data_IF_848712162231
#
_entry.id   IF_848712162231
#
_cell.length_a   1.000
_cell.length_b   1.000
_cell.length_c   1.000
_cell.angle_alpha   90.00
_cell.angle_beta   90.00
_cell.angle_gamma   90.00
#
_symmetry.space_group_name_H-M   'P 1'
#
loop_
_entity.id
_entity.type
_entity.pdbx_description
1 polymer ?
#
# COMPACT_ATOMS: atom_id res chain seq x y z
N UNK A 1 -1.98 24.83 -7.68
CA UNK A 1 -2.20 23.33 -6.95
C UNK A 1 -0.70 22.87 -5.80
N UNK A 2 -0.90 23.36 -5.01
CA UNK A 2 0.67 23.48 -4.53
C UNK A 2 0.85 22.14 -3.93
N UNK A 3 1.58 21.31 -5.15
CA UNK A 3 2.55 20.40 -4.57
C UNK A 3 3.21 20.31 -3.44
N UNK A 4 3.12 19.41 -2.97
CA UNK A 4 3.91 19.49 -1.39
C UNK A 4 5.62 18.81 -2.00
N UNK A 5 6.73 19.33 -2.00
CA UNK A 5 7.89 18.74 -1.86
C UNK A 5 8.30 18.88 -0.57
N UNK A 6 8.92 17.89 -0.41
CA UNK A 6 9.84 17.75 0.67
C UNK A 6 11.40 17.85 0.49
N UNK A 7 12.17 18.79 1.32
CA UNK A 7 13.94 18.53 0.25
C UNK A 7 14.50 18.31 0.01
N UNK A 8 14.02 16.77 -0.42
CA UNK A 8 14.53 15.90 -0.87
C UNK A 8 13.79 15.13 -1.99
N UNK A 9 12.87 15.94 -2.91
CA UNK A 9 12.59 16.05 -4.30
C UNK A 9 11.04 14.59 -4.46
N UNK A 10 10.78 14.58 -3.15
CA UNK A 10 9.95 12.97 -3.41
C UNK A 10 8.32 13.35 -3.52
N UNK A 11 7.52 13.10 -4.48
CA UNK A 11 5.98 13.20 -4.44
C UNK A 11 5.55 11.88 -2.87
N UNK A 12 4.67 12.53 -2.28
CA UNK A 12 4.36 12.61 -1.21
C UNK A 12 2.81 11.08 -1.67
N UNK A 13 2.33 10.28 -1.24
CA UNK A 13 1.02 9.40 -1.43
C UNK A 13 0.89 8.75 0.33
N UNK A 14 -0.35 8.68 0.08
CA UNK A 14 -0.93 7.96 1.54
C UNK A 14 -1.53 6.67 0.88
N UNK A 15 -1.70 5.88 1.55
CA UNK A 15 -2.35 4.54 1.09
C UNK A 15 -2.69 3.87 2.19
N UNK A 16 -3.65 3.06 2.31
CA UNK A 16 -4.92 2.38 3.22
C UNK A 16 -5.55 1.57 2.56
N UNK A 17 -5.30 0.10 3.41
CA UNK A 17 -6.58 -0.54 3.09
C UNK A 17 -7.47 -1.26 4.09
N UNK A 18 -8.58 -1.44 4.17
CA UNK A 18 -9.47 -2.03 4.96
C UNK A 18 -10.49 -3.49 4.53
N UNK A 19 -10.71 -3.62 5.62
CA UNK A 19 -11.31 -5.37 5.29
C UNK A 19 -12.59 -5.16 6.47
N UNK A 20 -13.79 -5.29 6.16
CA UNK A 20 -15.06 -5.75 7.06
C UNK A 20 -14.41 -7.15 6.78
N UNK A 21 -15.15 -7.53 8.30
CA UNK A 21 -15.06 -9.48 8.12
C UNK A 21 -13.99 -9.91 8.20
N UNK A 22 -12.93 -9.17 8.37
CA UNK A 22 -11.51 -9.79 8.21
C UNK A 22 -11.57 -11.69 8.91
N UNK A 23 -10.77 -12.00 8.09
CA UNK A 23 -10.85 -13.74 8.23
C UNK A 23 -12.33 -14.38 8.45
N UNK A 24 -13.37 -13.92 8.30
CA UNK A 24 -14.60 -14.34 8.52
C UNK A 24 -15.10 -14.98 7.17
N UNK A 25 -16.72 -15.00 7.17
CA UNK A 25 -17.41 -15.66 5.97
C UNK A 25 -17.89 -15.00 4.98
N UNK A 26 -17.31 -13.55 4.82
CA UNK A 26 -18.03 -12.86 3.48
C UNK A 26 -16.93 -11.45 4.20
N UNK A 27 -15.64 -11.87 3.64
CA UNK A 27 -14.53 -10.59 3.77
C UNK A 27 -15.10 -9.19 2.57
N UNK A 28 -14.92 -8.16 3.08
CA UNK A 28 -14.69 -7.16 2.23
C UNK A 28 -13.79 -5.75 2.15
N UNK A 29 -13.37 -6.19 1.24
CA UNK A 29 -11.81 -5.31 1.24
C UNK A 29 -11.93 -4.32 0.42
N UNK A 30 -10.78 -3.17 0.62
CA UNK A 30 -11.24 -1.97 -0.31
C UNK A 30 -9.39 -1.01 -0.14
N UNK A 31 -9.02 -0.46 -1.11
CA UNK A 31 -7.62 0.42 -1.39
C UNK A 31 -8.29 1.52 -1.22
N UNK A 32 -6.98 2.41 -0.87
CA UNK A 32 -7.48 4.05 -0.75
C UNK A 32 -6.20 4.25 -1.08
N UNK A 33 -5.58 4.92 -1.91
CA UNK A 33 -5.03 6.16 -2.58
C UNK A 33 -4.98 7.58 -2.84
N UNK A 34 -4.36 8.13 -1.50
CA UNK A 34 -4.34 9.46 -1.60
C UNK A 34 -3.30 10.24 -1.94
N UNK A 35 -3.71 11.12 -3.10
CA UNK A 35 -2.52 12.44 -3.69
C UNK A 35 -2.32 13.42 -3.48
N UNK A 36 -3.42 13.68 -2.49
CA UNK A 36 -3.64 15.57 -2.28
C UNK A 36 -4.88 15.84 -2.64
N UNK A 37 -5.54 16.82 -2.08
CA UNK A 37 -6.82 17.35 -2.62
C UNK A 37 -6.87 17.77 -3.94
N UNK A 38 -7.93 16.93 -4.25
CA UNK A 38 -8.65 17.29 -5.92
C UNK A 38 -7.48 16.73 -6.85
N UNK A 39 -6.61 15.60 -6.06
CA UNK A 39 -5.56 15.34 -6.84
C UNK A 39 -6.31 14.10 -7.98
N UNK A 40 -5.52 14.11 -9.57
CA UNK A 40 -6.24 13.50 -10.06
C UNK A 40 -5.93 12.25 -10.39
N UNK A 41 -5.12 11.42 -9.23
CA UNK A 41 -4.81 10.35 -9.21
C UNK A 41 -5.31 9.48 -7.80
N UNK A 42 -6.15 10.59 -7.27
CA UNK A 42 -6.77 9.81 -6.00
C UNK A 42 -7.54 9.29 -6.82
N UNK A 43 -7.74 7.36 -6.08
CA UNK A 43 -7.89 6.16 -6.20
C UNK A 43 -8.73 5.49 -4.87
N UNK A 44 -9.37 4.98 -5.57
CA UNK A 44 -10.15 3.98 -4.70
C UNK A 44 -11.40 2.75 -4.98
N UNK A 45 -11.33 1.50 -4.44
CA UNK A 45 -12.27 0.29 -5.12
C UNK A 45 -12.12 -0.69 -4.28
N UNK A 46 -12.66 -1.79 -4.80
CA UNK A 46 -13.03 -3.00 -4.26
C UNK A 46 -11.59 -4.12 -4.34
N UNK A 47 -11.24 -4.40 -3.49
CA UNK A 47 -10.25 -5.69 -3.38
C UNK A 47 -10.80 -6.55 -3.10
N UNK A 48 -10.38 -7.87 -4.59
CA UNK A 48 -10.65 -8.94 -5.12
C UNK A 48 -11.34 -9.58 -3.90
N UNK A 49 -12.73 -10.11 -3.67
CA UNK A 49 -13.51 -10.95 -2.70
C UNK A 49 -12.95 -12.41 -2.26
N UNK A 50 -12.63 -12.85 -3.45
CA UNK A 50 -12.11 -14.61 -2.99
C UNK A 50 -10.67 -14.61 -2.03
N UNK A 51 -9.92 -13.32 -1.94
CA UNK A 51 -8.89 -13.24 -1.03
C UNK A 51 -8.98 -12.33 -0.10
N UNK A 52 -10.01 -11.79 -0.03
CA UNK A 52 -9.57 -10.52 1.24
C UNK A 52 -9.41 -10.62 2.04
N UNK A 53 -8.47 -10.19 2.59
CA UNK A 53 -8.04 -9.75 4.13
C UNK A 53 -7.22 -8.47 4.04
N UNK A 54 -7.34 -7.96 5.43
CA UNK A 54 -6.76 -6.69 5.36
C UNK A 54 -4.97 -6.19 4.92
N UNK A 55 -4.42 -6.65 5.50
CA UNK A 55 -3.12 -7.28 5.10
C UNK A 55 -3.07 -6.83 3.09
N UNK A 56 -3.59 -7.34 2.48
CA UNK A 56 -3.63 -7.79 1.02
C UNK A 56 -4.34 -6.78 0.29
N UNK A 57 -5.52 -6.19 1.15
CA UNK A 57 -6.08 -4.90 0.69
C UNK A 57 -4.79 -2.99 0.78
N UNK A 58 -3.88 -3.45 2.10
CA UNK A 58 -2.84 -2.70 2.21
C UNK A 58 -1.45 -2.76 1.04
N UNK A 59 -1.20 -4.62 0.73
CA UNK A 59 -0.25 -4.30 -0.18
C UNK A 59 -1.13 -4.01 -1.74
N UNK A 60 -2.10 -4.20 -2.08
CA UNK A 60 -2.70 -3.66 -3.11
C UNK A 60 -2.41 -1.84 -3.18
N UNK A 61 -3.10 -1.24 -1.86
CA UNK A 61 -3.19 0.13 -2.26
C UNK A 61 -1.67 0.78 -2.53
N UNK A 62 -0.24 0.18 -2.13
CA UNK A 62 0.81 0.15 -2.00
C UNK A 62 1.12 0.30 -3.64
N UNK A 63 0.98 -1.05 -4.42
CA UNK A 63 0.97 -1.67 -5.39
C UNK A 63 0.59 -0.68 -6.64
N UNK A 64 -1.17 -0.04 -6.18
CA UNK A 64 -1.46 0.45 -7.19
C UNK A 64 -0.99 1.87 -7.09
N UNK A 65 -0.68 2.31 -6.05
CA UNK A 65 -0.09 3.75 -5.99
C UNK A 65 1.40 3.57 -6.67
N UNK A 66 2.07 2.93 -6.61
CA UNK A 66 3.63 2.54 -7.63
C UNK A 66 3.24 2.54 -8.87
N UNK A 67 2.21 1.86 -9.29
CA UNK A 67 1.39 1.67 -11.01
C UNK A 67 1.05 3.29 -11.09
N UNK A 68 0.73 3.41 -9.83
CA UNK A 68 0.70 5.15 -11.19
C UNK A 68 1.43 5.93 -10.95
N UNK A 69 2.63 5.94 -10.19
CA UNK A 69 3.49 6.93 -10.09
C UNK A 69 4.41 6.35 -11.22
N UNK A 70 4.79 5.20 -11.10
CA UNK A 70 5.08 4.69 -12.78
C UNK A 70 4.90 5.38 -14.14
N UNK A 71 3.16 5.05 -13.79
CA UNK A 71 2.40 5.21 -15.41
C UNK A 71 2.79 6.68 -15.47
N UNK A 72 2.89 7.57 -14.54
CA UNK A 72 2.93 8.93 -14.75
C UNK A 72 4.87 9.88 -14.69
N UNK A 73 5.60 8.83 -14.62
CA UNK A 73 6.93 9.62 -14.70
C UNK A 73 7.30 9.82 -13.39
N UNK A 74 6.54 9.76 -12.23
CA UNK A 74 7.47 9.45 -11.16
C UNK A 74 8.31 8.95 -10.92
N UNK A 75 9.64 9.44 -10.54
CA UNK A 75 10.91 8.07 -10.30
C UNK A 75 11.25 7.98 -8.42
N UNK A 76 10.71 9.24 -8.28
CA UNK A 76 10.74 9.24 -6.14
C UNK A 76 9.53 9.59 -5.76
N UNK A 77 9.57 8.34 -5.00
CA UNK A 77 8.24 8.53 -4.57
C UNK A 77 8.07 7.92 -2.90
N UNK A 78 7.38 8.63 -2.25
CA UNK A 78 7.43 8.80 -0.30
C UNK A 78 5.93 7.83 -0.48
N UNK A 79 5.50 6.60 0.21
CA UNK A 79 4.76 5.88 0.36
C UNK A 79 4.51 6.19 1.80
N UNK A 80 3.27 7.17 2.58
CA UNK A 80 3.27 7.28 3.89
C UNK A 80 1.67 5.95 4.23
N UNK A 81 2.02 5.21 5.05
CA UNK A 81 1.23 3.98 5.51
C UNK A 81 0.76 4.07 7.35
N UNK A 82 -0.25 3.94 7.70
CA UNK A 82 -0.44 2.99 9.22
C UNK A 82 -0.19 2.19 8.95
N UNK A 83 0.10 1.33 8.35
CA UNK A 83 0.65 0.19 8.28
C UNK A 83 2.02 -0.89 8.27
N UNK A 84 2.44 -1.01 9.53
CA UNK A 84 3.49 -1.33 10.55
C UNK A 84 3.79 -2.58 9.20
N UNK A 85 2.92 -3.44 9.05
CA UNK A 85 3.33 -4.59 8.09
C UNK A 85 3.83 -4.60 6.54
N UNK A 86 3.17 -3.47 5.91
CA UNK A 86 3.57 -2.69 4.68
C UNK A 86 4.97 -2.40 4.96
N UNK A 87 5.30 -1.51 6.12
CA UNK A 87 6.73 -0.84 5.84
C UNK A 87 7.70 -1.67 6.38
N UNK A 88 7.65 -3.06 7.56
CA UNK A 88 8.57 -3.58 7.99
C UNK A 88 8.92 -4.96 6.77
N UNK A 89 7.77 -4.82 5.62
CA UNK A 89 8.02 -6.14 4.82
C UNK A 89 8.87 -5.05 3.51
N UNK A 90 8.89 -4.20 3.33
CA UNK A 90 10.05 -3.39 2.10
C UNK A 90 11.20 -2.39 2.66
N UNK A 91 11.22 -2.33 3.94
CA UNK A 91 12.17 -1.78 4.72
C UNK A 91 13.40 -2.54 5.47
N UNK A 92 12.60 -4.08 6.06
CA UNK A 92 13.41 -4.92 6.81
C UNK A 92 12.93 -6.63 6.00
N UNK A 93 11.90 -7.34 6.32
CA UNK A 93 11.74 -8.28 6.05
C UNK A 93 11.88 -8.70 4.65
N UNK A 94 11.78 -8.28 3.78
CA UNK A 94 12.07 -8.91 2.81
C UNK A 94 13.45 -8.97 2.18
N UNK A 95 14.56 -8.37 2.25
CA UNK A 95 15.72 -9.19 2.37
C UNK A 95 16.02 -10.54 2.99
N UNK A 96 15.76 -9.93 4.15
CA UNK A 96 15.64 -11.51 4.78
C UNK A 96 15.08 -13.05 3.96
N UNK A 97 13.72 -12.76 3.69
CA UNK A 97 13.15 -13.77 3.41
C UNK A 97 13.67 -14.25 1.63
N UNK A 98 14.19 -12.98 0.81
CA UNK A 98 14.95 -13.83 -0.36
C UNK A 98 16.28 -14.18 -0.30
N UNK A 99 17.43 -14.05 0.76
CA UNK A 99 17.71 -14.94 1.58
C UNK A 99 17.68 -16.21 1.95
N UNK A 100 16.58 -16.27 2.20
CA UNK A 100 16.05 -17.49 3.54
C UNK A 100 14.98 -18.55 2.55
N UNK A 101 14.73 -18.39 1.31
CA UNK A 101 13.84 -19.05 0.28
C UNK A 101 12.16 -18.85 0.73
N UNK A 102 12.01 -17.65 0.58
CA UNK A 102 10.78 -16.99 1.32
C UNK A 102 10.35 -17.97 2.29
N UNK A 103 11.39 -18.05 4.16
CA UNK A 103 10.39 -18.52 4.96
C UNK A 103 10.08 -17.37 5.88
N UNK A 104 9.13 -17.18 7.11
CA UNK A 104 8.97 -16.66 8.08
C UNK A 104 9.94 -17.12 9.39
N UNK A 105 9.68 -16.45 10.14
CA UNK A 105 10.75 -16.76 11.60
C UNK A 105 10.11 -18.09 12.53
N UNK A 106 9.05 -18.53 11.95
CA UNK A 106 8.22 -19.42 12.34
C UNK A 106 8.54 -20.98 11.93
N UNK A 107 9.33 -20.63 10.39
CA UNK A 107 9.57 -21.80 9.79
C UNK A 107 8.41 -22.21 8.97
N UNK A 108 7.32 -21.26 8.48
CA UNK A 108 6.61 -21.63 7.38
C UNK A 108 6.90 -20.32 6.38
N UNK A 109 6.36 -20.75 4.88
CA UNK A 109 6.30 -20.02 3.53
C UNK A 109 5.64 -18.53 4.19
N UNK A 110 6.44 -17.42 3.68
CA UNK A 110 5.63 -16.43 4.03
C UNK A 110 4.62 -16.59 3.39
N UNK A 111 3.48 -15.59 4.01
CA UNK A 111 2.02 -15.21 3.59
C UNK A 111 2.52 -13.88 2.51
N UNK A 112 1.50 -14.39 1.69
CA UNK A 112 1.55 -13.05 0.44
C UNK A 112 2.69 -12.89 -0.65
N UNK A 113 3.52 -13.88 -0.16
CA UNK A 113 5.06 -13.84 -1.32
C UNK A 113 4.60 -13.41 -2.61
N UNK A 114 3.83 -13.80 -3.32
CA UNK A 114 3.52 -13.46 -4.75
C UNK A 114 3.15 -11.80 -4.80
N UNK A 115 2.67 -11.64 -4.17
CA UNK A 115 2.30 -9.44 -4.37
C UNK A 115 3.49 -8.62 -3.94
N UNK A 116 4.08 -9.39 -3.02
CA UNK A 116 5.28 -8.60 -2.50
C UNK A 116 6.25 -9.35 -3.25
N UNK A 117 6.48 -9.92 -4.00
CA UNK A 117 7.84 -9.77 -4.79
C UNK A 117 7.28 -9.27 -6.06
N UNK A 118 6.34 -9.47 -6.72
CA UNK A 118 5.76 -7.86 -7.85
C UNK A 118 6.01 -6.76 -7.58
N UNK A 119 5.52 -6.51 -5.82
CA UNK A 119 6.00 -5.11 -5.43
C UNK A 119 7.41 -5.11 -5.74
N UNK A 120 8.40 -5.89 -4.98
CA UNK A 120 9.76 -5.40 -5.28
C UNK A 120 9.92 -5.40 -6.70
N UNK A 121 9.65 -6.54 -7.84
CA UNK A 121 10.00 -6.10 -8.77
C UNK A 121 10.13 -4.99 -9.33
N UNK A 122 9.07 -4.03 -9.04
CA UNK A 122 8.32 -2.73 -9.30
C UNK A 122 9.54 -2.06 -8.77
N UNK A 123 10.24 -1.91 -7.32
CA UNK A 123 10.75 -1.24 -6.62
C UNK A 123 12.67 -1.30 -7.14
N UNK A 124 13.01 -2.37 -7.94
CA UNK A 124 14.00 -2.91 -8.17
C UNK A 124 14.13 -2.50 -9.45
N UNK A 125 13.57 -1.91 -10.52
CA UNK A 125 13.60 -1.63 -12.08
C UNK A 125 12.80 -0.57 -12.61
N UNK A 126 11.62 -0.09 -11.82
CA UNK A 126 11.33 0.98 -12.38
C UNK A 126 11.41 2.61 -11.16
N UNK A 127 11.12 2.41 -9.91
CA UNK A 127 11.12 3.48 -9.05
C UNK A 127 11.85 4.07 -7.98
N UNK A 128 12.17 4.20 -7.41
CA UNK A 128 12.83 4.77 -5.90
C UNK A 128 11.76 5.17 -5.15
N UNK A 129 11.42 4.75 -4.11
CA UNK A 129 10.54 4.51 -2.98
C UNK A 129 10.71 4.43 -1.69
N UNK A 130 11.19 5.52 -0.94
CA UNK A 130 10.68 5.77 0.48
C UNK A 130 9.34 4.95 1.68
N UNK A 131 9.57 3.97 2.26
CA UNK A 131 8.16 3.86 2.99
C UNK A 131 8.15 4.74 4.27
N UNK A 132 7.28 5.21 4.77
CA UNK A 132 7.06 5.93 5.84
C UNK A 132 6.05 5.37 6.53
N UNK A 133 6.48 5.15 7.73
CA UNK A 133 5.17 5.09 8.84
C UNK A 133 4.60 6.20 9.42
N UNK A 134 3.01 6.22 9.20
CA UNK A 134 2.62 7.35 10.13
C UNK A 134 1.61 6.50 11.38
N UNK A 135 1.18 7.30 12.50
CA UNK A 135 0.15 7.32 13.07
C UNK A 135 -1.54 7.42 12.31
N UNK A 136 -2.52 6.23 12.49
CA UNK A 136 -3.47 6.31 11.84
C UNK A 136 -4.05 8.05 12.01
N UNK A 137 -3.88 8.77 13.10
CA UNK A 137 -4.59 9.99 12.85
C UNK A 137 -3.41 11.20 13.04
N UNK A 138 -2.15 10.59 12.60
CA UNK A 138 -1.60 12.22 12.72
C UNK A 138 -1.45 13.03 11.46
N UNK A 139 -1.97 12.11 10.36
CA UNK A 139 -2.18 13.42 9.43
C UNK A 139 -3.20 13.06 8.47
N UNK A 140 -3.90 14.19 7.86
CA UNK A 140 -5.00 14.75 7.25
C UNK A 140 -4.72 13.44 5.89
N UNK A 141 -3.93 13.08 5.16
CA UNK A 141 -3.88 12.38 4.31
C UNK A 141 -3.74 11.06 4.09
N UNK A 142 -3.69 9.98 5.23
CA UNK A 142 -4.00 8.93 5.76
C UNK A 142 -5.45 8.38 6.23
N UNK A 143 -5.86 9.72 6.98
CA UNK A 143 -7.34 10.15 7.11
C UNK A 143 -8.45 9.94 5.99
N UNK A 144 -7.86 10.32 4.86
CA UNK A 144 -8.54 10.68 3.52
C UNK A 144 -8.14 8.97 3.09
N UNK A 145 -7.14 8.62 2.82
CA UNK A 145 -6.42 6.63 2.41
C UNK A 145 -7.97 5.86 2.64
N UNK A 146 -7.84 6.13 4.22
CA UNK A 146 -8.67 5.33 5.22
C UNK A 146 -10.03 5.35 4.89
N UNK A 147 -10.84 6.76 4.62
CA UNK A 147 -12.50 6.81 4.22
C UNK A 147 -11.90 6.31 2.50
N UNK A 148 -11.34 6.74 1.95
CA UNK A 148 -11.27 5.68 0.56
C UNK A 148 -11.09 4.37 0.64
N UNK A 149 -10.29 3.66 1.11
CA UNK A 149 -10.65 2.40 1.43
C UNK A 149 -11.91 1.71 1.89
N UNK A 150 -12.29 2.44 2.98
CA UNK A 150 -13.82 2.09 3.42
C UNK A 150 -14.69 2.13 2.04
N UNK A 151 -14.66 3.69 1.71
CA UNK A 151 -15.82 3.34 0.24
C UNK A 151 -15.24 2.49 -0.80
N UNK A 152 -14.30 2.18 -1.19
CA UNK A 152 -14.20 1.05 -2.30
C UNK A 152 -14.33 -0.35 -1.47
N UNK A 153 -14.49 -0.74 -0.15
CA UNK A 153 -14.97 -2.01 0.35
C UNK A 153 -16.27 -2.20 0.30
N UNK A 154 -17.24 -0.65 0.55
CA UNK A 154 -18.76 -0.84 -0.04
C UNK A 154 -19.27 -1.02 -1.49
N UNK A 155 -18.40 -0.91 -2.29
CA UNK A 155 -18.66 -1.36 -3.45
C UNK A 155 -19.35 -2.50 -4.16
N UNK A 156 -19.01 -3.98 -3.20
CA UNK A 156 -19.47 -4.71 -2.75
C UNK A 156 -21.07 -5.12 -2.57
N UNK A 157 -21.78 -4.27 -2.64
CA UNK A 157 -23.14 -3.76 -2.36
C UNK A 157 -23.83 -3.57 -3.99
#
# INVERSE_FOLDING_TARGET
MSEFFDEDYFYIVWTDGCCYDNGAGYPKAGYGVWWGHDHPLNSYGPFPKSHATNNRAELYAVYYAINQAIYNGIQYLQIRTDSTYVKNIFTDWIYDWEQNGWINYEGYPVKNQYMIREIKDLLDNYIDVEFVHIKRESEEGIKQADRMAKEGAKQYY
#
